data_IF_794353850150
#
_entry.id   IF_794353850150
#
_cell.length_a   1.000
_cell.length_b   1.000
_cell.length_c   1.000
_cell.angle_alpha   90.00
_cell.angle_beta   90.00
_cell.angle_gamma   90.00
#
_symmetry.space_group_name_H-M   'P 1'
#
loop_
_entity.id
_entity.type
_entity.pdbx_description
1 polymer ?
#
# COMPACT_ATOMS: atom_id res chain seq x y z
N UNK A 1 12.95 24.69 -1.13
CA UNK A 1 12.00 24.55 -0.52
C UNK A 1 11.35 23.39 -0.71
N UNK A 2 11.60 21.98 -0.77
CA UNK A 2 10.77 20.98 -0.23
C UNK A 2 11.34 20.54 0.99
N UNK A 3 11.01 20.85 2.06
CA UNK A 3 10.79 20.41 3.30
C UNK A 3 9.35 19.20 3.15
N UNK A 4 9.76 17.76 3.29
CA UNK A 4 9.04 16.72 3.72
C UNK A 4 9.51 15.30 3.14
N UNK A 5 10.99 14.73 3.82
CA UNK A 5 11.32 13.49 3.85
C UNK A 5 11.61 13.59 5.68
N UNK A 6 10.54 13.96 6.14
CA UNK A 6 10.59 13.27 7.59
C UNK A 6 9.61 12.62 7.94
N UNK A 7 9.62 10.91 7.76
CA UNK A 7 9.31 9.58 8.62
C UNK A 7 10.20 8.94 8.54
N UNK A 8 10.96 9.07 9.90
CA UNK A 8 11.07 8.75 10.86
C UNK A 8 12.08 7.68 10.46
N UNK A 9 13.27 7.47 10.16
CA UNK A 9 14.49 6.40 10.28
C UNK A 9 15.23 6.89 10.77
N UNK A 10 15.14 7.08 12.73
CA UNK A 10 15.98 7.31 13.43
C UNK A 10 16.22 5.47 14.11
N UNK A 11 17.38 5.12 13.75
CA UNK A 11 18.52 4.53 13.96
C UNK A 11 19.66 4.20 13.50
N UNK A 12 20.68 4.80 13.41
CA UNK A 12 21.69 4.26 13.08
C UNK A 12 22.63 4.38 11.73
N UNK A 13 23.41 5.06 11.23
CA UNK A 13 24.96 4.76 10.60
C UNK A 13 24.55 5.84 9.09
N UNK A 14 25.53 6.50 8.86
CA UNK A 14 26.02 7.23 7.81
C UNK A 14 25.29 6.81 6.59
N UNK A 15 25.24 7.94 5.51
CA UNK A 15 24.53 7.60 4.52
C UNK A 15 25.95 7.95 3.38
N UNK A 16 26.65 7.19 3.52
CA UNK A 16 27.50 7.47 1.74
C UNK A 16 26.67 7.12 0.98
N UNK A 17 27.28 7.77 -0.11
CA UNK A 17 26.03 8.44 -1.77
C UNK A 17 25.56 7.35 -2.05
N UNK A 18 26.06 5.97 -2.07
CA UNK A 18 25.27 5.17 -2.73
C UNK A 18 24.04 4.90 -1.97
N UNK A 19 23.58 5.15 -0.41
CA UNK A 19 22.76 4.62 0.05
C UNK A 19 21.22 5.41 0.09
N UNK A 20 21.34 6.37 -0.87
CA UNK A 20 20.16 6.91 -0.99
C UNK A 20 19.09 6.20 -1.82
N UNK A 21 19.76 5.42 -3.43
CA UNK A 21 19.02 4.50 -3.82
C UNK A 21 18.05 3.22 -3.68
N UNK A 22 19.21 2.43 -2.25
CA UNK A 22 18.61 1.28 -1.38
C UNK A 22 16.97 2.11 -0.85
N UNK A 23 17.46 2.84 0.23
CA UNK A 23 16.51 3.54 1.19
C UNK A 23 14.92 3.81 0.57
N UNK A 24 15.01 4.53 -0.09
CA UNK A 24 13.54 4.84 -1.79
C UNK A 24 13.50 3.14 -2.19
N UNK A 25 14.00 2.39 -2.77
CA UNK A 25 13.48 1.25 -2.99
C UNK A 25 12.67 0.80 -1.69
N UNK A 26 13.48 0.04 -1.02
CA UNK A 26 13.25 -0.87 0.08
C UNK A 26 11.35 -0.06 0.67
N UNK A 27 11.67 1.53 1.09
CA UNK A 27 10.33 2.20 1.50
C UNK A 27 9.14 2.00 0.50
N UNK A 28 9.54 2.12 -0.85
CA UNK A 28 8.42 1.77 -2.07
C UNK A 28 8.43 0.29 -1.82
N UNK A 29 8.83 -0.49 -1.49
CA UNK A 29 8.57 -1.96 -1.54
C UNK A 29 7.62 -2.22 -0.15
N UNK A 30 7.58 -1.82 0.79
CA UNK A 30 7.30 -1.82 2.24
C UNK A 30 5.64 -1.09 1.79
N UNK A 31 5.51 0.50 0.98
CA UNK A 31 4.31 0.81 0.86
C UNK A 31 3.27 0.03 -0.03
N UNK A 32 3.72 -0.67 -0.97
CA UNK A 32 2.97 -1.32 -2.03
C UNK A 32 2.75 -2.81 -0.81
N UNK A 33 3.75 -3.62 0.02
CA UNK A 33 3.37 -4.65 0.73
C UNK A 33 2.23 -4.38 1.56
N UNK A 34 2.01 -2.71 2.46
CA UNK A 34 1.09 -2.19 2.91
C UNK A 34 -0.36 -2.25 2.28
N UNK A 35 -0.13 -1.64 1.01
CA UNK A 35 -1.19 -0.86 0.24
C UNK A 35 -2.40 -2.79 -0.18
N UNK A 36 -1.04 -3.92 -0.63
CA UNK A 36 -1.76 -5.13 -0.87
C UNK A 36 -2.31 -5.68 -0.05
N UNK A 37 -2.01 -5.75 1.52
CA UNK A 37 -2.55 -6.52 2.55
C UNK A 37 -3.36 -5.22 2.81
N UNK A 38 -3.76 -3.66 3.22
CA UNK A 38 -4.67 -3.30 2.99
C UNK A 38 -6.03 -3.32 2.16
N UNK A 39 -6.15 -3.75 1.04
CA UNK A 39 -6.77 -4.43 0.12
C UNK A 39 -7.12 -6.08 0.23
N UNK A 40 -6.54 -7.07 0.66
CA UNK A 40 -6.92 -7.93 1.02
C UNK A 40 -7.65 -8.37 2.15
N UNK A 41 -7.56 -7.43 3.43
CA UNK A 41 -8.03 -7.04 4.57
C UNK A 41 -9.44 -6.29 4.32
N UNK A 42 -9.66 -5.55 3.45
CA UNK A 42 -10.96 -4.61 2.94
C UNK A 42 -11.34 -5.85 2.04
N UNK A 43 -11.36 -6.57 1.62
CA UNK A 43 -11.51 -7.57 1.00
C UNK A 43 -13.25 -8.66 1.66
N UNK A 44 -12.20 -8.60 2.87
CA UNK A 44 -12.81 -9.40 3.78
C UNK A 44 -14.21 -8.42 3.93
N UNK A 45 -14.11 -7.73 4.37
CA UNK A 45 -14.49 -6.45 5.29
C UNK A 45 -16.08 -6.15 4.36
N UNK A 46 -15.88 -6.03 2.68
CA UNK A 46 -16.90 -6.46 1.98
C UNK A 46 -17.63 -7.76 1.79
N UNK A 47 -17.01 -8.60 2.20
CA UNK A 47 -17.80 -9.82 2.14
C UNK A 47 -18.28 -10.29 3.44
N UNK A 48 -17.99 -10.14 4.59
CA UNK A 48 -18.70 -9.80 5.46
C UNK A 48 -19.91 -8.40 5.60
N UNK A 49 -19.82 -7.56 4.69
CA UNK A 49 -20.78 -5.96 4.74
C UNK A 49 -20.75 -5.24 5.90
N UNK A 50 -19.12 -5.53 6.41
CA UNK A 50 -18.52 -4.45 7.51
C UNK A 50 -18.19 -3.33 7.20
N UNK A 51 -17.96 -3.32 5.68
CA UNK A 51 -16.98 -1.65 4.97
C UNK A 51 -17.72 -0.55 5.53
N UNK A 52 -16.27 0.43 5.60
CA UNK A 52 -16.49 1.63 6.08
C UNK A 52 -16.88 2.64 5.35
N UNK A 53 -17.92 3.80 5.95
CA UNK A 53 -18.29 4.70 4.87
C UNK A 53 -17.11 5.06 3.99
N UNK A 54 -15.91 4.97 4.36
CA UNK A 54 -14.52 5.71 4.06
C UNK A 54 -14.19 4.48 2.81
N UNK A 55 -14.21 3.45 2.71
CA UNK A 55 -13.97 2.11 2.02
C UNK A 55 -14.66 2.22 0.70
N UNK A 56 -16.20 2.36 0.93
CA UNK A 56 -17.17 2.51 0.06
C UNK A 56 -17.32 4.25 -0.79
N UNK A 57 -16.40 5.06 0.06
CA UNK A 57 -16.23 6.35 -0.89
C UNK A 57 -15.44 6.42 -1.70
N UNK A 58 -14.22 5.56 -1.09
CA UNK A 58 -12.77 5.78 -2.74
C UNK A 58 -12.55 4.32 -3.18
N UNK A 59 -13.60 2.77 -2.86
CA UNK A 59 -13.24 2.24 -3.58
C UNK A 59 -15.19 1.77 -4.22
N UNK A 60 -15.95 2.56 -3.60
CA UNK A 60 -17.10 2.18 -4.69
C UNK A 60 -17.74 1.29 -3.69
N UNK A 61 -18.64 1.00 -4.73
CA UNK A 61 -19.41 -0.87 -4.31
C UNK A 61 -18.42 -1.86 -4.53
N UNK A 62 -18.93 -3.37 -3.60
CA UNK A 62 -18.14 -4.30 -3.62
C UNK A 62 -17.68 -4.95 -5.24
N UNK A 63 -18.65 -4.62 -6.18
CA UNK A 63 -18.36 -5.29 -7.45
C UNK A 63 -17.54 -4.19 -7.79
N UNK A 64 -17.36 -2.74 -7.80
CA UNK A 64 -16.65 -2.23 -8.91
C UNK A 64 -15.25 -2.31 -7.62
N UNK A 65 -14.92 -2.64 -6.60
CA UNK A 65 -13.36 -3.05 -5.74
C UNK A 65 -13.27 -4.37 -6.43
N UNK A 66 -13.78 -5.36 -6.58
CA UNK A 66 -13.28 -6.67 -6.81
C UNK A 66 -13.27 -6.67 -7.99
N UNK A 67 -13.66 -5.91 -9.59
CA UNK A 67 -13.04 -5.70 -10.81
C UNK A 67 -12.21 -4.80 -10.16
N UNK A 68 -11.95 -3.46 -10.34
CA UNK A 68 -10.94 -2.58 -10.69
C UNK A 68 -9.40 -2.75 -9.68
N UNK A 69 -10.03 -3.46 -7.95
CA UNK A 69 -9.07 -3.74 -7.53
C UNK A 69 -7.94 -5.51 -7.53
N UNK A 70 -9.07 -5.74 -6.76
CA UNK A 70 -9.19 -7.52 -6.65
C UNK A 70 -8.23 -7.80 -7.53
N UNK A 71 -8.75 -8.03 -8.95
CA UNK A 71 -8.46 -8.36 -10.08
C UNK A 71 -7.66 -7.95 -10.68
N UNK A 72 -6.74 -6.85 -10.82
CA UNK A 72 -5.70 -6.54 -11.04
C UNK A 72 -4.44 -6.43 -10.02
N UNK A 73 -4.60 -7.05 -9.01
CA UNK A 73 -4.18 -7.82 -7.67
C UNK A 73 -3.35 -9.01 -8.05
N UNK A 74 -4.97 -9.44 -8.03
CA UNK A 74 -4.28 -10.79 -8.18
C UNK A 74 -3.97 -11.56 -9.32
N UNK A 75 -4.27 -10.95 -10.58
CA UNK A 75 -3.39 -11.22 -11.89
C UNK A 75 -2.14 -10.58 -11.69
N UNK A 76 -1.45 -9.99 -10.70
CA UNK A 76 0.39 -9.43 -10.45
C UNK A 76 0.50 -10.95 -9.79
N UNK A 77 -0.34 -11.78 -9.15
CA UNK A 77 0.27 -12.69 -7.98
C UNK A 77 1.28 -13.49 -8.69
N UNK A 78 2.36 -13.38 -8.72
CA UNK A 78 3.71 -14.25 -9.05
C UNK A 78 3.53 -15.68 -8.73
N UNK A 79 3.16 -16.54 -9.46
CA UNK A 79 2.63 -17.86 -9.28
C UNK A 79 3.62 -18.80 -10.27
#
# INVERSE_FOLDING_TARGET
>A
MSKDLSIFVDESGDPGSESKCHAITRYRFSQVADYICTLELEALKYREGTEGRTSTLFFGTKRQFERNYLKKIRKKRLG
#
